data_IF_785075164947
#
_entry.id   IF_785075164947
#
_cell.length_a   1.000
_cell.length_b   1.000
_cell.length_c   1.000
_cell.angle_alpha   90.00
_cell.angle_beta   90.00
_cell.angle_gamma   90.00
#
_symmetry.space_group_name_H-M   'P 1'
#
loop_
_entity.id
_entity.type
_entity.pdbx_description
1 polymer ?
#
# COMPACT_ATOMS: atom_id res chain seq x y z
N UNK A 1 12.93 6.38 1.63
CA UNK A 1 11.61 6.53 2.66
C UNK A 1 10.46 6.07 1.26
N UNK A 2 10.28 5.20 1.45
CA UNK A 2 8.67 4.23 0.02
C UNK A 2 7.32 4.10 0.90
N UNK A 3 6.84 4.34 0.02
CA UNK A 3 5.02 4.04 0.54
C UNK A 3 4.51 2.27 -0.18
N UNK A 4 4.14 1.91 0.38
CA UNK A 4 4.23 0.64 -0.58
C UNK A 4 2.25 -0.01 -0.21
N UNK A 5 1.65 -0.58 -1.45
CA UNK A 5 0.23 -0.73 -0.82
C UNK A 5 0.22 -1.97 -1.30
N UNK A 6 -0.38 -3.12 -0.21
CA UNK A 6 -0.96 -4.46 -0.35
C UNK A 6 -2.36 -4.67 -0.33
N UNK A 7 -2.35 -5.32 -1.66
CA UNK A 7 -3.96 -5.63 -1.95
C UNK A 7 -3.75 -6.72 -2.92
N UNK A 8 -5.24 -7.67 -2.41
CA UNK A 8 -5.62 -8.74 -3.74
C UNK A 8 -6.08 -7.92 -4.71
N UNK A 9 -5.09 -8.30 -6.28
CA UNK A 9 -5.65 -8.06 -7.54
C UNK A 9 -7.12 -8.59 -7.64
N UNK A 10 -7.41 -10.15 -7.37
CA UNK A 10 -9.01 -10.57 -7.42
C UNK A 10 -9.40 -10.35 -6.59
N UNK A 11 -10.32 -9.35 -6.23
CA UNK A 11 -11.27 -8.98 -5.01
C UNK A 11 -12.00 -7.77 -5.00
N UNK A 12 -12.68 -7.94 -4.59
CA UNK A 12 -14.12 -6.37 -4.67
C UNK A 12 -13.17 -5.29 -3.96
N UNK A 13 -12.19 -4.77 -3.70
CA UNK A 13 -11.48 -3.64 -3.56
C UNK A 13 -10.26 -3.39 -4.16
N UNK A 14 -10.36 -4.37 -5.17
CA UNK A 14 -9.10 -4.15 -6.16
C UNK A 14 -9.58 -3.04 -6.48
N UNK A 15 -10.49 -2.56 -7.48
CA UNK A 15 -10.96 -1.38 -8.28
C UNK A 15 -10.35 -0.20 -7.45
N UNK A 16 -10.95 -0.05 -6.36
CA UNK A 16 -10.59 1.06 -5.48
C UNK A 16 -9.45 1.39 -5.29
N UNK A 17 -8.37 0.62 -5.13
CA UNK A 17 -6.81 0.74 -5.15
C UNK A 17 -6.47 0.94 -6.54
N UNK A 18 -7.03 0.11 -7.37
CA UNK A 18 -6.29 0.75 -9.36
C UNK A 18 -6.80 2.44 -9.33
N UNK A 19 -7.67 2.49 -9.29
CA UNK A 19 -8.04 4.32 -9.06
C UNK A 19 -7.15 4.77 -8.50
N UNK A 20 -7.08 4.98 -7.47
CA UNK A 20 -6.47 5.16 -5.94
C UNK A 20 -4.64 5.05 -6.75
N UNK A 21 -4.15 4.09 -7.21
CA UNK A 21 -2.66 4.52 -7.72
C UNK A 21 -2.81 5.06 -8.94
N UNK A 22 -3.83 4.90 -9.75
CA UNK A 22 -3.83 5.67 -11.13
C UNK A 22 -3.78 7.42 -10.86
N UNK A 23 -4.53 7.78 -9.95
CA UNK A 23 -4.87 9.14 -9.26
C UNK A 23 -3.51 9.68 -8.76
N UNK A 24 -2.74 8.90 -7.63
CA UNK A 24 -1.62 9.36 -7.16
C UNK A 24 -0.92 9.34 -8.43
N UNK A 25 -0.46 8.09 -8.87
CA UNK A 25 0.70 8.77 -10.12
C UNK A 25 0.32 9.85 -11.06
N UNK A 26 -1.26 9.79 -11.67
CA UNK A 26 -1.53 11.59 -12.23
C UNK A 26 -1.23 12.61 -11.08
N UNK A 27 -1.39 12.57 -9.85
CA UNK A 27 -0.41 13.77 -9.37
C UNK A 27 0.19 14.18 -8.84
N UNK A 28 1.06 13.14 -8.70
CA UNK A 28 2.31 12.83 -7.96
C UNK A 28 3.51 12.59 -8.68
N UNK A 29 3.21 12.15 -9.71
CA UNK A 29 4.10 11.99 -10.58
C UNK A 29 4.94 10.39 -9.90
N UNK A 30 4.56 10.42 -8.89
CA UNK A 30 5.29 8.84 -7.71
C UNK A 30 4.23 7.77 -8.23
N UNK A 31 5.03 6.72 -8.21
CA UNK A 31 4.36 5.48 -8.24
C UNK A 31 4.67 4.61 -6.61
N UNK A 32 3.60 4.30 -6.14
CA UNK A 32 3.25 3.22 -4.93
C UNK A 32 4.14 1.36 -5.57
N UNK A 33 4.97 1.30 -5.00
CA UNK A 33 4.79 -0.01 -4.40
C UNK A 33 4.05 -1.24 -4.51
N UNK A 34 3.50 -2.27 -5.13
CA UNK A 34 2.42 -2.96 -5.26
C UNK A 34 2.78 -4.29 -4.52
N UNK A 35 2.01 -4.81 -3.78
CA UNK A 35 2.36 -6.43 -3.17
C UNK A 35 1.12 -6.64 -3.39
N UNK A 36 1.14 -8.05 -3.80
CA UNK A 36 -0.15 -8.85 -3.51
C UNK A 36 0.27 -9.70 -2.41
N UNK A 37 -0.43 -10.04 -1.78
CA UNK A 37 -0.35 -11.00 -0.08
C UNK A 37 -0.70 -12.53 -0.67
N UNK A 38 -0.73 -12.55 -1.94
CA UNK A 38 -1.42 -14.31 -2.36
C UNK A 38 -0.14 -14.79 -2.78
N UNK A 39 0.80 -14.29 -2.92
CA UNK A 39 2.20 -14.50 -4.19
C UNK A 39 2.88 -14.86 -2.48
N UNK A 40 3.38 -16.47 -3.02
CA UNK A 40 4.44 -17.07 -1.78
C UNK A 40 6.09 -16.33 -1.67
N UNK A 41 6.23 -15.23 -2.12
CA UNK A 41 7.64 -13.97 -1.90
C UNK A 41 6.77 -13.57 -0.98
N UNK A 42 5.70 -13.17 -0.92
CA UNK A 42 5.41 -11.81 -0.04
C UNK A 42 4.48 -12.33 1.19
N UNK A 43 4.10 -13.59 1.15
CA UNK A 43 4.16 -14.02 2.68
C UNK A 43 4.62 -13.16 4.10
N UNK A 44 5.69 -13.31 3.71
CA UNK A 44 6.76 -13.07 5.03
C UNK A 44 6.92 -11.63 5.14
N UNK A 45 6.71 -10.50 4.37
CA UNK A 45 6.12 -9.52 4.43
C UNK A 45 4.94 -8.86 5.20
N UNK A 46 3.75 -10.13 4.70
CA UNK A 46 2.48 -9.71 5.22
C UNK A 46 2.44 -9.99 6.57
N UNK A 47 3.38 -11.54 6.97
CA UNK A 47 3.47 -11.95 8.15
C UNK A 47 4.23 -10.34 9.06
N UNK A 48 5.80 -10.31 8.94
CA UNK A 48 6.39 -9.05 9.42
C UNK A 48 5.91 -8.27 9.80
N UNK A 49 4.90 -7.41 9.06
CA UNK A 49 4.10 -6.33 9.44
C UNK A 49 2.90 -6.26 9.51
N UNK A 50 2.38 -7.19 9.95
CA UNK A 50 0.89 -8.04 10.75
C UNK A 50 0.03 -7.41 9.99
N UNK A 51 0.42 -7.52 9.13
CA UNK A 51 -1.19 -7.23 7.78
C UNK A 51 -1.90 -8.26 7.89
N UNK A 52 -3.10 -7.89 8.72
CA UNK A 52 -4.57 -8.60 8.86
C UNK A 52 -5.65 -8.29 7.99
N UNK A 53 -5.72 -6.98 7.40
CA UNK A 53 -6.67 -6.64 6.66
C UNK A 53 -6.56 -5.86 4.93
N UNK A 54 -7.31 -6.39 4.18
CA UNK A 54 -6.91 -5.76 2.85
C UNK A 54 -8.00 -4.58 2.33
N UNK A 55 -7.26 -3.86 1.85
CA UNK A 55 -6.48 -2.94 1.58
C UNK A 55 -5.55 -2.17 2.69
N UNK A 56 -3.78 -2.48 2.68
CA UNK A 56 -2.77 -1.94 3.55
C UNK A 56 -2.15 -1.12 2.99
N UNK A 57 -2.10 0.11 3.32
CA UNK A 57 -0.75 1.18 2.86
C UNK A 57 -0.09 1.50 3.82
N UNK A 58 1.34 1.07 3.71
CA UNK A 58 2.58 1.25 4.52
C UNK A 58 3.73 2.28 4.16
N UNK A 59 3.71 3.17 4.73
CA UNK A 59 4.96 4.23 5.08
C UNK A 59 6.26 3.92 5.96
N UNK A 60 7.18 3.32 5.06
CA UNK A 60 8.42 2.63 5.84
C UNK A 60 9.64 3.51 5.57
N UNK A 61 10.32 3.49 6.54
CA UNK A 61 12.06 3.97 6.48
C UNK A 61 12.65 3.23 5.68
N UNK A 62 13.58 4.16 5.10
CA UNK A 62 14.57 2.77 4.24
C UNK A 62 15.34 1.71 5.25
N UNK A 63 15.06 1.69 6.11
CA UNK A 63 15.68 0.40 7.10
C UNK A 63 14.36 -0.40 7.50
N UNK A 64 13.05 -0.22 6.98
CA UNK A 64 12.05 -0.97 6.82
C UNK A 64 11.08 -0.75 8.76
N UNK A 65 11.87 0.14 9.33
CA UNK A 65 10.51 0.57 10.40
C UNK A 65 9.23 1.24 9.71
N UNK A 66 8.32 1.12 10.36
CA UNK A 66 7.04 1.25 10.26
C UNK A 66 6.60 2.83 10.60
N UNK A 67 6.61 3.82 10.04
CA UNK A 67 6.32 5.08 10.45
C UNK A 67 4.82 5.28 10.40
N UNK A 68 3.82 4.86 9.01
CA UNK A 68 2.88 4.63 9.55
C UNK A 68 1.81 4.02 8.72
N UNK A 69 0.67 3.31 8.97
CA UNK A 69 -0.29 2.34 8.04
C UNK A 69 -1.53 2.93 8.21
N UNK A 70 -2.34 2.60 7.12
CA UNK A 70 -3.24 2.81 7.12
C UNK A 70 -4.16 1.47 6.51
N UNK A 71 -4.88 1.05 7.47
CA UNK A 71 -5.45 -0.75 7.15
C UNK A 71 -7.14 -0.21 6.67
N UNK A 72 -7.89 -1.59 5.81
CA UNK A 72 -8.86 -0.93 5.20
C UNK A 72 -9.67 -0.06 4.28
N UNK A 73 -10.70 -0.25 4.72
CA UNK A 73 -11.27 0.75 3.79
C UNK A 73 -11.72 1.96 4.73
N UNK A 74 -12.16 3.61 4.84
CA UNK A 74 -11.60 3.74 3.30
C UNK A 74 -10.33 4.44 3.10
N UNK A 75 -9.65 4.02 2.21
CA UNK A 75 -8.09 4.80 1.92
C UNK A 75 -7.89 5.88 2.15
N UNK A 76 -6.15 6.08 2.62
CA UNK A 76 -5.95 7.61 2.69
C UNK A 76 -5.41 8.20 1.34
N UNK A 77 -5.78 9.79 1.80
CA UNK A 77 -5.54 10.89 1.17
C UNK A 77 -4.00 10.49 0.41
N UNK A 78 -4.34 11.11 -0.95
CA UNK A 78 -3.05 10.79 -1.98
C UNK A 78 -2.15 11.94 -1.52
N UNK A 79 -2.30 13.28 -0.52
CA UNK A 79 -1.76 13.86 -0.20
C UNK A 79 -0.68 13.26 1.28
N UNK A 80 -1.07 12.67 1.89
CA UNK A 80 -0.97 11.53 3.38
C UNK A 80 0.00 10.62 3.03
N UNK A 81 -0.04 10.24 1.86
CA UNK A 81 1.06 9.47 1.31
C UNK A 81 1.89 9.68 0.74
N UNK A 82 1.70 11.30 -0.13
CA UNK A 82 2.90 11.24 -1.11
C UNK A 82 4.59 12.16 -0.02
N UNK A 83 4.14 12.23 1.11
CA UNK A 83 5.04 12.19 1.69
C UNK A 83 6.11 11.54 1.75
N UNK A 84 5.72 10.06 1.68
CA UNK A 84 6.31 9.14 1.75
C UNK A 84 7.23 8.23 0.86
N UNK A 85 6.59 8.51 -0.70
CA UNK A 85 6.92 7.97 -1.91
C UNK A 85 7.59 8.95 -2.72
#
# INVERSE_FOLDING_TARGET
MKAVVVYKENSDHAREVFDYLRDFERQTGKKLEEIDPEKRENIGFVETYDIVEYPTILALTDNGQVINMWRGRPLPTINEVSFYA
#
